data_IF_543108322418
#
_entry.id   IF_543108322418
#
_cell.length_a   1.000
_cell.length_b   1.000
_cell.length_c   1.000
_cell.angle_alpha   90.00
_cell.angle_beta   90.00
_cell.angle_gamma   90.00
#
_symmetry.space_group_name_H-M   'P 1'
#
loop_
_entity.id
_entity.type
_entity.pdbx_description
1 polymer ?
#
# COMPACT_ATOMS: atom_id res chain seq x y z
N UNK A 1 -10.76 -9.13 0.29
CA UNK A 1 -10.90 -9.22 -0.95
C UNK A 1 -9.69 -8.91 -1.97
N UNK A 2 -8.23 -8.35 -1.93
CA UNK A 2 -7.66 -8.91 -2.73
C UNK A 2 -6.98 -10.70 -2.80
N UNK A 3 -6.65 -11.01 -1.31
CA UNK A 3 -6.27 -12.29 -1.53
C UNK A 3 -7.50 -13.48 -2.24
N UNK A 4 -8.47 -12.92 -2.10
CA UNK A 4 -9.78 -13.93 -2.34
C UNK A 4 -9.31 -13.86 -3.92
N UNK A 5 -9.08 -12.51 -4.47
CA UNK A 5 -9.54 -12.15 -5.78
C UNK A 5 -7.97 -13.12 -6.43
N UNK A 6 -6.65 -12.91 -6.18
CA UNK A 6 -5.52 -14.28 -6.38
C UNK A 6 -6.17 -15.32 -6.71
N UNK A 7 -6.87 -15.83 -4.83
CA UNK A 7 -6.69 -17.39 -4.71
C UNK A 7 -8.22 -17.65 -6.22
N UNK A 8 -8.86 -17.08 -6.38
CA UNK A 8 -9.77 -17.36 -7.06
C UNK A 8 -9.40 -17.15 -8.76
N UNK A 9 -8.41 -16.75 -9.31
CA UNK A 9 -7.40 -16.72 -10.04
C UNK A 9 -6.15 -17.42 -10.34
N UNK A 10 -6.67 -18.49 -9.12
CA UNK A 10 -5.76 -19.98 -9.13
C UNK A 10 -4.35 -19.95 -8.83
N UNK A 11 -3.78 -18.56 -7.92
CA UNK A 11 -2.70 -18.04 -7.34
C UNK A 11 -2.65 -18.76 -5.82
N UNK A 12 -1.74 -19.73 -5.38
CA UNK A 12 -1.63 -19.86 -3.93
C UNK A 12 -0.82 -18.37 -3.40
N UNK A 13 -1.68 -18.26 -2.44
CA UNK A 13 -1.51 -17.16 -1.88
C UNK A 13 -1.01 -16.88 0.02
N UNK A 14 -0.22 -16.46 0.03
CA UNK A 14 0.49 -16.24 1.72
C UNK A 14 -0.37 -15.20 2.22
N UNK A 15 -0.98 -14.65 2.95
CA UNK A 15 -1.21 -14.16 3.71
C UNK A 15 -0.78 -13.20 4.81
N UNK A 16 -0.39 -12.10 5.49
CA UNK A 16 0.07 -11.35 6.68
C UNK A 16 -0.19 -10.14 7.05
N UNK A 17 -0.83 -10.75 8.58
CA UNK A 17 -1.05 -9.41 9.40
C UNK A 17 -1.36 -9.51 10.83
N UNK A 18 -1.21 -8.66 11.97
CA UNK A 18 -1.16 -8.98 13.32
C UNK A 18 -2.51 -9.61 14.01
N UNK A 19 -3.68 -9.57 13.01
CA UNK A 19 -4.73 -10.04 13.55
C UNK A 19 -5.10 -11.46 13.20
N UNK A 20 -4.03 -12.62 14.11
CA UNK A 20 -4.57 -14.30 13.10
C UNK A 20 -6.26 -14.45 13.25
N UNK A 21 -6.71 -13.98 14.27
CA UNK A 21 -8.25 -14.07 13.91
C UNK A 21 -8.96 -14.25 12.58
N UNK A 22 -8.29 -13.12 12.13
CA UNK A 22 -9.04 -12.54 11.06
C UNK A 22 -8.03 -13.60 9.63
N UNK A 23 -6.99 -13.89 9.84
CA UNK A 23 -6.03 -14.68 9.00
C UNK A 23 -6.70 -16.14 8.82
N UNK A 24 -6.90 -16.83 10.21
CA UNK A 24 -7.56 -18.05 10.02
C UNK A 24 -8.82 -18.06 9.62
N UNK A 25 -9.63 -17.42 9.59
CA UNK A 25 -10.86 -17.21 8.87
C UNK A 25 -10.72 -16.97 7.07
N UNK A 26 -9.66 -16.02 6.82
CA UNK A 26 -9.07 -15.90 5.50
C UNK A 26 -8.93 -17.52 5.12
N UNK A 27 -7.91 -18.00 5.77
CA UNK A 27 -6.81 -19.19 5.29
C UNK A 27 -7.99 -20.38 5.13
N UNK A 28 -9.29 -20.46 5.74
CA UNK A 28 -10.32 -21.39 5.42
C UNK A 28 -10.92 -21.90 3.91
N UNK A 29 -10.63 -20.20 3.43
CA UNK A 29 -10.58 -20.24 1.43
C UNK A 29 -9.73 -20.85 1.21
N UNK A 30 -9.65 -21.64 -0.32
CA UNK A 30 -8.99 -22.69 -0.85
C UNK A 30 -7.59 -21.95 -1.45
N UNK A 31 -6.29 -22.30 -1.35
CA UNK A 31 -5.11 -21.67 -1.68
C UNK A 31 -4.68 -20.25 -1.05
N UNK A 32 -5.56 -20.13 0.01
CA UNK A 32 -5.09 -19.09 1.03
C UNK A 32 -4.05 -19.68 2.30
N UNK A 33 -2.57 -19.23 2.87
CA UNK A 33 -2.07 -19.75 3.81
C UNK A 33 -1.97 -18.86 3.94
N UNK A 34 -2.09 -18.68 5.84
CA UNK A 34 -2.05 -17.55 7.21
C UNK A 34 -0.67 -17.45 7.62
N UNK A 35 -0.07 -16.31 7.37
CA UNK A 35 1.63 -16.23 8.32
C UNK A 35 1.19 -15.04 9.26
N UNK A 36 1.00 -15.12 10.52
CA UNK A 36 1.21 -14.11 11.30
C UNK A 36 2.55 -12.74 11.27
N UNK A 37 2.05 -11.75 11.25
CA UNK A 37 3.27 -11.27 11.22
C UNK A 37 3.10 -9.44 11.50
N UNK A 38 4.09 -8.76 12.58
CA UNK A 38 4.32 -7.48 12.59
C UNK A 38 4.88 -7.05 12.05
N UNK A 39 4.78 -6.23 10.38
CA UNK A 39 5.97 -5.62 9.97
C UNK A 39 7.11 -4.92 10.76
N UNK A 40 6.39 -4.32 11.66
CA UNK A 40 7.38 -3.29 12.14
C UNK A 40 8.76 -3.82 13.14
N UNK A 41 8.83 -5.36 12.88
CA UNK A 41 9.50 -6.52 13.65
C UNK A 41 10.41 -6.83 12.62
N UNK A 42 11.58 -6.06 12.07
CA UNK A 42 12.91 -6.77 10.99
C UNK A 42 13.04 -8.35 10.82
N UNK A 43 13.31 -8.60 11.99
CA UNK A 43 13.69 -10.46 12.53
C UNK A 43 12.47 -11.00 11.93
N UNK A 44 11.39 -10.64 12.79
CA UNK A 44 10.29 -11.45 11.99
C UNK A 44 9.46 -11.80 10.68
N UNK A 45 9.77 -10.30 10.28
CA UNK A 45 9.74 -10.44 8.83
C UNK A 45 10.42 -10.67 8.39
N UNK A 46 11.94 -10.44 8.14
CA UNK A 46 12.74 -11.96 7.46
C UNK A 46 12.82 -13.74 7.56
N UNK A 47 12.37 -13.35 9.05
CA UNK A 47 12.50 -15.39 9.24
C UNK A 47 10.84 -15.36 8.72
N UNK A 48 9.95 -15.39 8.33
CA UNK A 48 8.14 -15.21 7.91
C UNK A 48 8.04 -15.40 6.38
N UNK A 49 9.09 -14.34 5.49
CA UNK A 49 9.52 -14.51 4.25
C UNK A 49 10.36 -15.59 3.87
N UNK A 50 11.47 -16.32 4.57
CA UNK A 50 12.15 -17.45 4.70
C UNK A 50 11.22 -18.40 4.64
N UNK A 51 9.86 -18.53 5.50
CA UNK A 51 9.01 -19.62 5.85
C UNK A 51 8.27 -19.25 4.68
N UNK A 52 7.57 -18.66 4.61
CA UNK A 52 6.71 -18.46 3.30
C UNK A 52 7.49 -18.77 1.98
N UNK A 53 8.86 -18.40 1.17
CA UNK A 53 9.34 -19.25 0.50
C UNK A 53 10.07 -20.49 0.21
N UNK A 54 10.21 -21.01 1.38
CA UNK A 54 10.66 -22.34 1.51
C UNK A 54 8.84 -23.54 1.30
N UNK A 55 8.01 -22.76 2.14
CA UNK A 55 6.98 -23.39 1.87
C UNK A 55 6.22 -23.80 0.52
N UNK A 56 6.05 -22.14 -0.06
CA UNK A 56 6.02 -22.15 -1.41
C UNK A 56 6.68 -23.02 -2.79
N UNK A 57 8.08 -22.76 -2.35
CA UNK A 57 9.65 -22.99 -2.82
C UNK A 57 9.50 -21.76 -4.05
N UNK A 58 8.75 -21.38 -4.42
CA UNK A 58 9.11 -19.89 -5.24
C UNK A 58 8.05 -18.90 -5.11
N UNK A 59 8.28 -17.41 -5.45
CA UNK A 59 7.68 -16.76 -4.64
C UNK A 59 7.48 -15.53 -5.67
N UNK A 60 6.38 -15.08 -6.92
CA UNK A 60 6.17 -14.40 -8.21
C UNK A 60 6.15 -12.89 -7.75
N UNK A 61 5.12 -12.54 -6.72
CA UNK A 61 4.55 -11.44 -6.75
C UNK A 61 4.48 -11.58 -5.00
N UNK A 62 4.87 -9.84 -4.63
CA UNK A 62 4.68 -9.48 -3.22
C UNK A 62 3.99 -8.37 -3.25
N UNK A 63 2.85 -8.16 -2.52
CA UNK A 63 1.97 -6.44 -2.86
C UNK A 63 1.86 -6.29 -0.85
N UNK A 64 2.96 -5.49 -1.00
CA UNK A 64 2.95 -4.67 0.35
C UNK A 64 1.86 -3.07 0.96
N UNK A 65 0.89 -4.02 1.62
CA UNK A 65 -0.39 -3.00 1.58
C UNK A 65 -0.47 -2.75 3.42
N UNK A 66 0.24 -2.85 4.36
CA UNK A 66 0.42 -2.80 5.13
C UNK A 66 0.07 -1.45 5.69
N UNK A 67 -0.96 -0.86 6.70
CA UNK A 67 -0.80 0.77 7.06
C UNK A 67 -2.19 0.94 7.86
N UNK A 68 -1.56 1.93 8.58
CA UNK A 68 -2.38 2.79 9.77
C UNK A 68 -2.52 4.21 9.46
N UNK A 69 -3.85 4.57 9.56
CA UNK A 69 -4.23 6.27 8.94
C UNK A 69 -4.86 6.59 10.80
N UNK A 70 -4.21 7.58 11.38
CA UNK A 70 -4.88 8.09 12.42
C UNK A 70 -4.64 9.89 12.20
N UNK A 71 -5.92 10.12 12.44
CA UNK A 71 -6.72 11.60 11.66
C UNK A 71 -6.14 12.42 12.85
N UNK A 72 -5.27 13.00 12.98
CA UNK A 72 -5.07 14.53 13.16
C UNK A 72 -6.11 15.12 13.80
N UNK A 73 -7.06 15.40 14.33
CA UNK A 73 -7.98 15.73 15.06
C UNK A 73 -7.90 17.26 15.98
N UNK A 74 -6.77 17.19 16.64
CA UNK A 74 -6.74 18.38 17.66
C UNK A 74 -5.52 19.48 16.76
N UNK A 75 -5.89 20.08 17.60
CA UNK A 75 -5.54 21.71 17.18
C UNK A 75 -3.66 21.61 16.78
N UNK A 76 -2.95 20.80 17.46
CA UNK A 76 -1.50 20.42 17.72
C UNK A 76 -1.54 19.43 16.81
N UNK A 77 0.14 18.97 16.37
CA UNK A 77 0.83 17.61 16.01
C UNK A 77 0.65 16.57 16.88
N UNK A 78 -0.05 15.78 16.92
CA UNK A 78 0.87 14.70 17.71
C UNK A 78 1.92 13.90 16.87
N UNK A 79 3.14 14.20 17.62
CA UNK A 79 4.36 14.02 17.02
C UNK A 79 4.25 12.32 17.34
N UNK A 80 3.76 11.42 18.58
CA UNK A 80 3.88 10.21 18.62
C UNK A 80 3.12 9.26 17.91
N UNK A 81 2.12 9.83 17.34
CA UNK A 81 1.13 9.43 16.09
C UNK A 81 1.55 9.59 15.46
N UNK A 82 2.61 10.68 14.60
CA UNK A 82 3.31 10.92 13.36
C UNK A 82 4.38 9.59 13.50
N UNK A 83 5.37 9.36 14.24
CA UNK A 83 5.98 8.65 14.72
C UNK A 83 5.66 7.22 14.20
N UNK A 84 4.51 7.21 14.99
CA UNK A 84 3.84 5.49 15.02
C UNK A 84 3.28 5.59 13.43
N UNK A 85 2.65 6.21 12.65
CA UNK A 85 2.21 6.24 11.34
C UNK A 85 3.64 5.71 10.43
N UNK A 86 4.88 6.28 10.58
CA UNK A 86 6.04 6.13 9.51
C UNK A 86 6.48 4.60 10.02
N UNK A 87 6.17 4.63 11.38
CA UNK A 87 6.99 3.06 11.73
C UNK A 87 6.23 2.05 11.19
N UNK A 88 4.73 1.80 11.13
CA UNK A 88 4.01 1.05 10.44
C UNK A 88 3.88 0.74 8.89
N UNK A 89 3.67 2.84 8.20
CA UNK A 89 3.14 2.73 6.91
C UNK A 89 4.57 2.76 5.85
N UNK A 90 5.94 3.34 6.69
CA UNK A 90 7.11 3.78 5.82
C UNK A 90 8.14 2.14 6.43
N UNK A 91 8.32 2.37 7.52
CA UNK A 91 9.78 1.10 7.92
C UNK A 91 9.03 -0.16 8.16
N UNK A 92 8.05 -0.26 7.90
CA UNK A 92 7.13 -1.79 7.84
C UNK A 92 7.26 -2.59 6.15
N UNK A 93 7.11 -1.54 5.23
CA UNK A 93 7.12 -1.57 4.31
C UNK A 93 8.57 -2.16 3.65
N UNK A 94 9.45 -1.18 4.16
CA UNK A 94 11.10 -1.06 4.08
C UNK A 94 11.36 -3.24 4.65
N UNK A 95 10.92 -3.17 5.46
CA UNK A 95 11.27 -4.33 6.30
C UNK A 95 11.39 -5.35 5.31
N UNK A 96 9.55 -5.57 4.93
CA UNK A 96 9.08 -6.16 3.45
C UNK A 96 10.17 -5.82 2.52
N UNK A 97 10.36 -5.13 2.06
CA UNK A 97 10.99 -4.81 0.70
C UNK A 97 12.06 -5.91 0.54
N UNK A 98 13.15 -5.48 1.98
CA UNK A 98 14.50 -5.93 2.35
C UNK A 98 14.61 -7.50 2.99
N UNK A 99 13.53 -7.98 3.47
CA UNK A 99 13.16 -9.56 3.55
C UNK A 99 13.44 -9.96 2.05
N UNK A 100 12.74 -9.41 1.16
CA UNK A 100 12.74 -10.16 -0.18
C UNK A 100 13.80 -9.82 -1.27
N UNK A 101 14.63 -8.42 -0.72
CA UNK A 101 15.33 -8.33 -2.28
C UNK A 101 15.98 -8.70 -2.89
N UNK A 102 17.14 -9.26 -1.99
CA UNK A 102 17.68 -10.63 -2.02
C UNK A 102 17.56 -11.87 -2.94
N UNK A 103 16.26 -12.54 -2.16
CA UNK A 103 15.79 -13.75 -3.09
C UNK A 103 15.32 -12.76 -4.87
N UNK A 104 14.40 -12.01 -5.08
CA UNK A 104 14.37 -11.27 -6.30
C UNK A 104 15.57 -11.06 -7.14
N UNK A 105 16.10 -10.81 -6.26
CA UNK A 105 17.86 -10.13 -6.98
C UNK A 105 18.41 -11.61 -7.79
N UNK A 106 18.56 -12.64 -6.92
CA UNK A 106 19.18 -13.62 -7.14
C UNK A 106 18.16 -14.45 -8.37
N UNK A 107 16.83 -14.40 -8.10
CA UNK A 107 15.83 -15.07 -9.31
C UNK A 107 15.95 -14.35 -10.65
N UNK A 108 16.31 -12.99 -10.64
CA UNK A 108 16.28 -12.27 -12.23
C UNK A 108 14.98 -12.13 -12.41
N UNK A 109 13.35 -12.61 -11.24
CA UNK A 109 12.28 -12.46 -11.90
C UNK A 109 11.12 -12.33 -10.89
N UNK A 110 10.07 -11.54 -11.23
CA UNK A 110 9.20 -11.09 -10.33
C UNK A 110 8.48 -10.18 -9.57
N UNK A 111 7.63 -9.69 -9.19
CA UNK A 111 7.04 -8.12 -8.69
C UNK A 111 7.21 -7.94 -7.82
N UNK A 112 7.34 -6.87 -7.21
CA UNK A 112 6.97 -6.03 -5.96
C UNK A 112 6.18 -5.25 -6.09
N UNK A 113 4.67 -4.81 -5.49
CA UNK A 113 3.94 -3.77 -5.22
C UNK A 113 3.70 -3.46 -4.11
N UNK A 114 3.59 -1.82 -4.15
CA UNK A 114 4.08 -1.09 -2.90
C UNK A 114 2.76 -0.50 -2.95
N UNK A 115 1.21 -0.53 -1.86
CA UNK A 115 0.60 0.14 -1.81
C UNK A 115 0.83 1.57 -0.86
N UNK A 116 0.74 2.40 -1.74
CA UNK A 116 0.16 3.76 -1.39
C UNK A 116 -1.17 4.57 -1.39
N UNK A 117 -0.37 5.42 -1.54
CA UNK A 117 -2.30 6.73 -1.92
C UNK A 117 -1.45 7.68 -2.76
N UNK A 118 -2.90 8.22 -3.27
CA UNK A 118 -2.70 9.39 -4.11
C UNK A 118 -2.44 10.96 -3.03
N UNK A 119 -2.46 10.67 -1.77
CA UNK A 119 -2.22 11.81 -0.59
C UNK A 119 -1.06 11.92 -0.48
N UNK A 120 -0.01 10.91 -1.05
CA UNK A 120 1.36 10.84 -0.90
C UNK A 120 1.89 12.22 -2.36
N UNK A 121 1.13 12.54 -2.78
CA UNK A 121 1.84 13.44 -3.88
C UNK A 121 1.49 15.01 -3.71
N UNK A 122 0.49 15.26 -2.19
CA UNK A 122 0.12 16.46 -1.75
C UNK A 122 -0.07 16.38 -0.41
N UNK A 123 -0.12 16.78 0.57
CA UNK A 123 -0.41 16.99 1.58
C UNK A 123 -2.22 17.52 1.61
N UNK A 124 -2.38 16.65 2.53
CA UNK A 124 -4.19 16.98 3.13
C UNK A 124 -4.06 17.34 4.80
N UNK A 125 -4.99 18.39 4.76
CA UNK A 125 -5.54 19.11 5.78
C UNK A 125 -5.86 17.58 7.30
N UNK A 126 -5.50 17.87 8.10
CA UNK A 126 -5.51 17.00 9.42
C UNK A 126 -4.82 15.47 9.26
N UNK A 127 -3.96 15.31 8.16
CA UNK A 127 -3.09 13.84 7.78
C UNK A 127 -1.25 14.37 7.80
N UNK A 128 -0.95 14.69 9.11
CA UNK A 128 0.28 15.27 9.27
C UNK A 128 0.85 13.95 9.78
N UNK A 129 0.33 12.55 9.16
CA UNK A 129 1.57 11.64 9.60
C UNK A 129 1.63 10.87 8.89
N UNK A 130 -0.21 10.38 7.81
CA UNK A 130 -0.52 9.86 7.04
C UNK A 130 -0.03 10.06 5.73
N UNK A 131 -0.05 11.89 5.30
CA UNK A 131 -0.22 12.15 3.64
C UNK A 131 1.88 11.38 3.62
N UNK A 132 2.48 12.17 4.73
CA UNK A 132 3.48 12.35 4.45
C UNK A 132 4.89 11.01 4.60
N UNK A 133 3.91 9.99 5.21
CA UNK A 133 4.32 8.18 5.18
C UNK A 133 4.18 7.46 3.75
N UNK A 134 3.06 8.85 3.14
CA UNK A 134 2.88 7.91 2.01
C UNK A 134 3.35 8.87 0.72
N UNK A 135 3.77 9.85 0.94
CA UNK A 135 4.96 10.29 0.24
C UNK A 135 6.36 10.09 0.18
N UNK A 136 6.46 9.68 1.23
CA UNK A 136 7.88 8.61 1.32
C UNK A 136 7.60 7.56 0.95
N UNK A 137 6.75 6.53 0.83
CA UNK A 137 6.71 5.53 0.04
C UNK A 137 6.43 5.62 -1.20
N UNK A 138 6.12 6.50 -2.14
CA UNK A 138 5.56 7.20 -3.12
C UNK A 138 7.10 7.44 -3.73
N UNK A 139 7.60 7.95 -2.98
CA UNK A 139 9.67 8.40 -3.79
C UNK A 139 10.50 7.15 -3.16
N UNK A 140 9.99 6.37 -2.22
CA UNK A 140 11.00 5.56 -1.95
C UNK A 140 10.78 4.43 -3.21
N UNK A 141 9.58 3.71 -3.42
CA UNK A 141 9.22 2.63 -4.90
C UNK A 141 9.39 3.31 -5.79
N UNK A 142 9.46 4.78 -6.13
CA UNK A 142 10.27 5.15 -7.29
C UNK A 142 11.91 4.81 -7.72
N UNK A 143 12.43 5.34 -6.19
CA UNK A 143 13.68 4.83 -6.14
C UNK A 143 14.40 3.74 -6.42
N UNK A 144 13.60 2.76 -5.59
CA UNK A 144 13.66 0.70 -5.64
C UNK A 144 13.28 0.78 -7.11
N UNK A 145 12.41 1.28 -8.03
CA UNK A 145 12.40 0.76 -9.77
C UNK A 145 13.72 0.53 -10.66
N UNK A 146 14.37 1.79 -10.09
CA UNK A 146 15.91 1.83 -11.13
C UNK A 146 16.84 1.04 -10.30
N UNK A 147 16.82 0.64 -9.25
CA UNK A 147 18.05 -0.27 -8.60
C UNK A 147 17.19 -1.65 -8.64
N UNK A 148 15.83 -2.14 -8.84
CA UNK A 148 15.49 -3.36 -9.31
C UNK A 148 15.14 -3.84 -10.36
N UNK A 149 15.17 -2.69 -11.74
CA UNK A 149 15.20 -2.92 -13.28
C UNK A 149 16.45 -3.83 -14.09
N UNK A 150 17.63 -3.65 -13.15
CA UNK A 150 18.64 -4.37 -13.51
C UNK A 150 18.56 -6.01 -13.09
N UNK A 151 17.94 -6.32 -12.32
CA UNK A 151 17.50 -7.89 -11.96
C UNK A 151 16.43 -8.57 -13.14
N UNK A 152 15.60 -7.61 -13.57
CA UNK A 152 14.72 -7.72 -14.14
C UNK A 152 13.47 -7.97 -13.42
N UNK A 153 13.33 -7.55 -12.18
CA UNK A 153 12.40 -7.47 -11.17
C UNK A 153 11.44 -6.48 -10.93
N UNK A 154 9.88 -6.52 -11.24
CA UNK A 154 9.02 -4.69 -11.95
C UNK A 154 8.46 -4.95 -10.61
N UNK A 155 8.48 -3.25 -10.48
CA UNK A 155 8.36 -2.65 -9.44
C UNK A 155 7.18 -1.89 -9.79
N UNK A 156 5.88 -1.70 -8.72
CA UNK A 156 4.67 -0.99 -8.67
C UNK A 156 4.53 -0.50 -7.83
N UNK A 157 3.97 0.83 -7.99
CA UNK A 157 3.15 1.50 -7.41
C UNK A 157 1.67 1.75 -7.31
N UNK A 158 0.92 1.25 -6.06
CA UNK A 158 -0.81 1.52 -6.29
C UNK A 158 -0.70 2.25 -5.69
N UNK A 159 -1.89 3.37 -5.95
CA UNK A 159 -2.29 4.40 -5.36
C UNK A 159 -4.01 4.61 -5.35
N UNK A 160 -4.77 3.74 -4.93
CA UNK A 160 -6.18 3.33 -4.45
C UNK A 160 -6.58 5.16 -4.01
N UNK A 161 -7.54 5.73 -4.79
CA UNK A 161 -8.12 6.62 -4.41
C UNK A 161 -8.80 6.18 -3.04
N UNK A 162 -10.32 6.73 -2.27
CA UNK A 162 -11.16 5.80 -1.37
C UNK A 162 -12.12 4.86 -1.25
N UNK A 163 -10.90 3.80 -0.78
CA UNK A 163 -11.99 1.98 -0.99
C UNK A 163 -12.79 1.97 0.41
N UNK A 164 -14.01 1.87 0.66
CA UNK A 164 -14.57 1.11 1.36
C UNK A 164 -13.95 -0.14 2.56
N UNK A 165 -13.73 0.60 3.54
CA UNK A 165 -12.82 -0.02 4.60
C UNK A 165 -12.48 0.01 5.97
N UNK A 166 -12.31 -1.01 6.89
CA UNK A 166 -12.44 -0.23 8.30
C UNK A 166 -11.68 0.84 8.58
N UNK A 167 -10.32 1.25 7.38
CA UNK A 167 -9.89 2.46 7.69
C UNK A 167 -10.20 3.66 7.13
N UNK A 168 -11.38 3.36 6.27
CA UNK A 168 -12.30 5.00 5.55
C UNK A 168 -13.62 5.00 6.11
N UNK A 169 -13.72 3.82 7.03
CA UNK A 169 -15.15 4.16 8.15
C UNK A 169 -15.02 4.71 9.21
N UNK A 170 -13.92 5.37 9.22
CA UNK A 170 -14.18 6.77 10.93
C UNK A 170 -13.85 7.55 10.28
N UNK A 171 -13.76 8.02 8.77
CA UNK A 171 -13.94 9.50 8.01
C UNK A 171 -15.14 10.20 7.74
N UNK A 172 -14.84 10.68 8.80
CA UNK A 172 -16.61 11.92 8.80
C UNK A 172 -16.42 13.22 7.58
N UNK A 173 -15.53 13.31 6.60
CA UNK A 173 -15.53 14.12 5.57
C UNK A 173 -15.79 13.90 4.47
N UNK A 174 -16.39 14.24 3.25
CA UNK A 174 -16.83 13.62 1.74
C UNK A 174 -15.72 12.91 1.11
N UNK A 175 -15.87 11.53 1.08
CA UNK A 175 -15.23 10.72 0.21
C UNK A 175 -15.75 10.75 -1.66
N UNK A 176 -15.06 11.39 -1.88
CA UNK A 176 -15.47 11.33 -3.62
C UNK A 176 -14.93 10.06 -4.35
N UNK A 177 -16.19 9.73 -4.98
CA UNK A 177 -15.85 8.82 -5.73
C UNK A 177 -15.33 6.96 -5.21
N UNK A 178 -15.88 7.39 -3.57
CA UNK A 178 -15.69 6.09 -2.98
C UNK A 178 -16.19 4.33 -3.26
N UNK A 179 -15.44 3.51 -3.76
CA UNK A 179 -15.61 2.15 -4.16
C UNK A 179 -15.33 0.78 -3.46
N UNK A 180 -15.88 0.04 -3.20
CA UNK A 180 -15.72 -1.45 -2.74
C UNK A 180 -14.29 -1.85 -2.64
N UNK A 181 -14.01 -2.97 -1.81
CA UNK A 181 -12.54 -3.47 -1.38
C UNK A 181 -12.25 -4.78 -2.83
N UNK A 182 -13.81 -5.26 -3.77
CA UNK A 182 -13.98 -6.17 -4.81
C UNK A 182 -13.19 -5.31 -5.97
N UNK A 183 -13.77 -4.33 -5.87
CA UNK A 183 -13.51 -3.71 -7.06
C UNK A 183 -11.99 -3.01 -7.10
N UNK A 184 -11.34 -2.66 -5.68
CA UNK A 184 -9.86 -2.36 -5.74
C UNK A 184 -9.26 -3.79 -6.29
N UNK A 185 -9.46 -5.05 -5.79
CA UNK A 185 -8.95 -5.93 -5.70
C UNK A 185 -9.08 -6.35 -7.27
N UNK A 186 -10.21 -6.41 -8.02
CA UNK A 186 -9.54 -6.27 -9.36
C UNK A 186 -8.81 -5.25 -10.57
N UNK A 187 -9.46 -4.11 -9.39
CA UNK A 187 -8.19 -3.05 -10.36
C UNK A 187 -6.56 -2.91 -10.02
N UNK A 188 -5.80 -3.53 -8.81
CA UNK A 188 -5.11 -4.10 -8.51
C UNK A 188 -4.04 -5.50 -9.89
N UNK A 189 -5.49 -6.90 -9.64
CA UNK A 189 -4.89 -7.53 -10.40
C UNK A 189 -4.68 -7.41 -11.52
N UNK A 190 -5.45 -6.73 -12.28
CA UNK A 190 -5.50 -6.28 -13.68
C UNK A 190 -4.39 -5.41 -14.32
N UNK A 191 -4.43 -4.56 -13.09
CA UNK A 191 -3.33 -3.62 -12.67
C UNK A 191 -2.01 -3.87 -13.34
N UNK A 192 -1.36 -5.17 -12.32
CA UNK A 192 -0.40 -5.85 -12.31
C UNK A 192 0.23 -6.74 -13.37
N UNK A 193 -0.69 -6.76 -14.09
CA UNK A 193 -0.40 -7.53 -15.32
C UNK A 193 -0.38 -6.39 -16.76
N UNK A 194 -0.27 -5.63 -16.49
CA UNK A 194 0.33 -4.40 -17.05
C UNK A 194 1.52 -3.82 -17.13
N UNK A 195 2.20 -2.71 -17.78
CA UNK A 195 3.85 -2.92 -17.94
C UNK A 195 3.96 -1.35 -17.08
N UNK A 196 2.67 -0.72 -16.91
CA UNK A 196 3.01 0.61 -16.05
C UNK A 196 3.23 0.46 -14.76
N UNK A 197 4.42 1.48 -14.16
CA UNK A 197 4.72 1.38 -13.19
C UNK A 197 3.35 2.06 -11.99
N UNK A 198 2.81 2.68 -12.44
CA UNK A 198 1.99 2.93 -11.57
C UNK A 198 0.71 3.03 -11.80
N UNK A 199 -0.13 2.11 -10.53
CA UNK A 199 -1.67 1.27 -10.78
C UNK A 199 -2.39 2.82 -9.76
N UNK A 200 -3.47 3.51 -10.70
CA UNK A 200 -4.02 4.18 -9.88
C UNK A 200 -5.45 4.03 -10.42
N UNK A 201 -6.32 4.07 -9.24
CA UNK A 201 -8.15 4.18 -9.15
C UNK A 201 -9.03 5.14 -8.29
N UNK A 202 -10.41 5.30 -8.73
CA UNK A 202 -10.49 5.33 -9.98
C UNK A 202 -10.38 6.17 -11.12
N UNK A 203 -10.48 6.37 -12.45
CA UNK A 203 -9.99 6.98 -13.18
C UNK A 203 -10.18 8.63 -12.54
N UNK A 204 -11.29 9.08 -12.37
CA UNK A 204 -11.63 10.51 -11.78
C UNK A 204 -10.56 10.84 -10.43
N UNK A 205 -10.39 9.88 -9.74
CA UNK A 205 -9.13 10.25 -8.66
C UNK A 205 -7.93 10.21 -9.65
N UNK A 206 -7.13 9.52 -10.47
CA UNK A 206 -6.60 9.89 -10.88
C UNK A 206 -6.15 11.27 -11.63
N UNK A 207 -7.60 11.51 -12.66
CA UNK A 207 -7.32 12.80 -13.25
C UNK A 207 -7.01 13.82 -12.18
N UNK A 208 -8.13 14.23 -10.82
CA UNK A 208 -7.67 15.29 -10.34
C UNK A 208 -6.50 15.00 -9.35
N UNK A 209 -5.64 13.95 -8.89
CA UNK A 209 -4.05 14.09 -8.64
C UNK A 209 -3.39 14.16 -9.52
N UNK A 210 -3.54 13.61 -11.26
CA UNK A 210 -2.21 14.25 -11.81
C UNK A 210 -2.65 16.00 -11.80
N UNK A 211 -3.51 16.54 -12.15
CA UNK A 211 -4.05 18.14 -11.95
C UNK A 211 -3.22 18.54 -10.57
N UNK A 212 -3.71 18.12 -9.52
CA UNK A 212 -2.70 18.53 -8.49
C UNK A 212 -1.52 18.51 -8.35
N UNK A 213 -0.77 17.41 -8.90
CA UNK A 213 0.68 17.49 -9.02
C UNK A 213 1.27 18.70 -9.25
N UNK A 214 0.36 19.19 -10.33
CA UNK A 214 1.25 20.00 -11.46
C UNK A 214 0.84 21.30 -10.87
N UNK A 215 -0.39 21.91 -10.28
CA UNK A 215 -0.99 23.27 -9.49
C UNK A 215 0.22 23.82 -8.95
N UNK A 216 0.77 25.13 -9.07
CA UNK A 216 1.27 25.91 -8.56
C UNK A 216 0.38 26.10 -6.48
N UNK A 217 1.43 26.09 -6.37
CA UNK A 217 1.47 26.05 -4.35
C UNK A 217 -0.18 26.88 -3.84
N UNK A 218 -0.07 28.21 -4.68
CA UNK A 218 -0.86 29.19 -3.60
C UNK A 218 -2.60 28.56 -4.64
N UNK A 219 -2.87 28.21 -5.50
CA UNK A 219 -4.03 27.41 -6.34
C UNK A 219 -4.10 26.34 -5.71
N UNK A 220 -3.42 25.56 -4.98
CA UNK A 220 -3.45 24.40 -4.57
C UNK A 220 -4.36 24.84 -3.15
N UNK A 221 -3.42 25.40 -2.21
CA UNK A 221 -3.75 25.63 -0.74
C UNK A 221 -5.00 26.67 -0.95
N UNK A 222 -5.39 27.01 -1.88
CA UNK A 222 -6.80 28.02 -2.28
C UNK A 222 -7.83 27.31 -2.43
N UNK A 223 -7.48 25.85 -3.04
CA UNK A 223 -8.34 25.11 -3.44
C UNK A 223 -8.98 24.34 -2.16
N UNK A 224 -7.76 23.74 -1.08
CA UNK A 224 -8.09 22.67 -0.46
C UNK A 224 -8.58 23.59 0.54
N UNK A 225 -8.01 24.70 0.95
CA UNK A 225 -8.87 25.58 2.13
C UNK A 225 -10.04 25.64 1.73
N UNK A 226 -10.71 25.81 0.78
CA UNK A 226 -12.13 25.98 0.03
C UNK A 226 -12.74 25.01 0.22
N UNK A 227 -12.16 23.31 -0.06
CA UNK A 227 -13.03 22.80 -0.06
C UNK A 227 -13.26 21.54 0.89
N UNK A 228 -12.11 21.64 1.82
CA UNK A 228 -11.36 20.90 2.86
C UNK A 228 -11.53 20.99 4.12
N UNK A 229 -11.38 22.52 4.40
CA UNK A 229 -11.35 23.17 5.77
C UNK A 229 -12.18 23.55 6.65
N UNK A 230 -13.71 22.95 6.00
CA UNK A 230 -15.06 23.06 6.46
C UNK A 230 -15.02 21.87 7.25
#
# INVERSE_FOLDING_TARGET
ALAVKFSNEGWQVAVSARRVELLDKLSEKKNIFSFPLDVTDIEKTTKTFNDIISNFKDLDLCIFSSGIYERNLEKEINVENVINTFKVNYFGTLNCVKSVENYFKQKKNGQIAIVSSPVGYRGLPKSSGYSPSKAALNNFTQGIYFDFKKFNVRINLISPGFIKTQLTDKNEFPMPFLRSAEYAADKIFYGLQKKSFEIIFPPQIAIMYWIFRILPNKIYNFLITKFLSR
#
